data_IF_882090710659
#
_entry.id   IF_882090710659
#
_cell.length_a   1.000
_cell.length_b   1.000
_cell.length_c   1.000
_cell.angle_alpha   90.00
_cell.angle_beta   90.00
_cell.angle_gamma   90.00
#
_symmetry.space_group_name_H-M   'P 1'
#
loop_
_entity.id
_entity.type
_entity.pdbx_description
1 polymer ?
#
# COMPACT_ATOMS: atom_id res chain seq x y z
N UNK A 1 24.54 -24.95 -6.63
CA UNK A 1 23.93 -23.82 -7.67
C UNK A 1 22.64 -23.48 -7.64
N UNK A 2 21.26 -23.88 -7.36
CA UNK A 2 20.17 -23.24 -7.30
C UNK A 2 20.28 -21.91 -6.37
N UNK A 3 21.01 -22.30 -5.20
CA UNK A 3 20.61 -21.36 -4.09
C UNK A 3 21.32 -19.80 -4.53
N UNK A 4 22.49 -20.20 -5.47
CA UNK A 4 22.80 -18.86 -5.88
C UNK A 4 22.04 -18.51 -6.70
N UNK A 5 21.63 -19.39 -7.65
CA UNK A 5 20.87 -18.44 -8.75
C UNK A 5 19.67 -17.39 -7.57
N UNK A 6 19.02 -18.00 -6.81
CA UNK A 6 18.02 -17.23 -6.14
C UNK A 6 18.75 -16.07 -5.31
N UNK A 7 19.74 -16.05 -4.85
CA UNK A 7 20.57 -14.89 -4.09
C UNK A 7 21.00 -13.89 -5.07
N UNK A 8 21.40 -14.61 -6.11
CA UNK A 8 22.09 -13.18 -7.25
C UNK A 8 20.83 -12.98 -7.68
N UNK A 9 19.94 -13.75 -8.73
CA UNK A 9 18.52 -12.96 -8.98
C UNK A 9 17.86 -11.74 -7.95
N UNK A 10 17.72 -12.40 -6.96
CA UNK A 10 17.02 -10.98 -5.77
C UNK A 10 18.36 -10.03 -5.62
N UNK A 11 19.55 -10.20 -5.48
CA UNK A 11 20.02 -8.90 -5.55
C UNK A 11 20.77 -8.05 -6.37
N UNK A 12 20.15 -8.86 -7.88
CA UNK A 12 19.95 -8.15 -9.34
C UNK A 12 19.05 -7.23 -9.08
N UNK A 13 18.02 -7.95 -9.14
CA UNK A 13 16.45 -7.48 -8.80
C UNK A 13 16.61 -5.94 -8.10
N UNK A 14 16.90 -6.14 -6.85
CA UNK A 14 17.18 -5.16 -5.90
C UNK A 14 18.18 -3.75 -6.58
N UNK A 15 19.58 -4.24 -7.17
CA UNK A 15 20.29 -3.55 -7.51
C UNK A 15 20.06 -3.13 -9.07
N UNK A 16 18.98 -3.34 -9.51
CA UNK A 16 18.94 -2.61 -10.82
C UNK A 16 17.57 -1.86 -10.88
N UNK A 17 17.05 -2.36 -10.09
CA UNK A 17 14.89 -1.42 -9.30
C UNK A 17 15.94 -0.15 -9.32
N UNK A 18 16.85 -0.07 -8.15
CA UNK A 18 17.44 1.15 -7.89
C UNK A 18 18.12 1.96 -8.61
N UNK A 19 18.68 1.50 -9.67
CA UNK A 19 19.21 2.24 -10.77
C UNK A 19 18.15 2.10 -11.58
N UNK A 20 16.46 2.43 -11.89
CA UNK A 20 15.75 3.28 -12.19
C UNK A 20 15.14 2.19 -13.21
N UNK A 21 15.53 0.98 -13.29
CA UNK A 21 14.80 -0.23 -14.32
C UNK A 21 13.62 -0.71 -13.74
N UNK A 22 12.60 -0.97 -14.77
CA UNK A 22 11.06 -0.74 -14.33
C UNK A 22 10.95 -2.65 -13.78
N UNK A 23 10.30 -2.61 -12.64
CA UNK A 23 10.20 -4.50 -12.50
C UNK A 23 9.52 -5.03 -13.28
N UNK A 24 8.51 -4.61 -13.92
CA UNK A 24 7.62 -5.18 -15.47
C UNK A 24 8.67 -5.95 -16.16
N UNK A 25 9.91 -5.46 -16.33
CA UNK A 25 11.16 -5.79 -17.16
C UNK A 25 12.30 -6.66 -16.48
N UNK A 26 12.39 -6.38 -15.09
CA UNK A 26 13.14 -7.00 -14.46
C UNK A 26 12.72 -8.49 -13.91
N UNK A 27 11.63 -8.43 -13.31
CA UNK A 27 11.12 -9.88 -12.90
C UNK A 27 10.76 -10.72 -13.84
N UNK A 28 10.59 -11.02 -14.83
CA UNK A 28 10.64 -11.81 -15.81
C UNK A 28 11.91 -12.32 -16.46
N UNK A 29 12.48 -11.54 -16.17
CA UNK A 29 14.39 -11.68 -16.59
C UNK A 29 14.93 -12.55 -15.70
N UNK A 30 14.96 -11.48 -14.32
CA UNK A 30 15.55 -12.45 -13.51
C UNK A 30 14.76 -13.54 -12.60
N UNK A 31 13.50 -13.69 -13.04
CA UNK A 31 13.23 -15.50 -12.58
C UNK A 31 13.56 -16.20 -13.56
N UNK A 32 13.87 -16.10 -15.10
CA UNK A 32 14.18 -16.73 -15.90
C UNK A 32 15.79 -17.04 -16.11
N UNK A 33 16.53 -16.27 -15.07
CA UNK A 33 18.05 -16.15 -14.91
C UNK A 33 18.35 -17.45 -13.59
N UNK A 34 17.07 -17.01 -12.67
CA UNK A 34 17.18 -18.60 -11.12
C UNK A 34 16.73 -19.47 -11.76
N UNK A 35 15.68 -19.85 -12.62
CA UNK A 35 15.43 -21.25 -13.64
C UNK A 35 16.59 -21.34 -14.45
N UNK A 36 17.21 -20.57 -15.07
CA UNK A 36 18.42 -21.09 -15.61
C UNK A 36 19.92 -22.03 -14.93
N UNK A 37 20.29 -20.92 -13.68
CA UNK A 37 20.88 -21.59 -12.50
C UNK A 37 20.74 -22.54 -11.72
N UNK A 38 19.07 -22.51 -11.71
CA UNK A 38 18.73 -23.91 -10.84
C UNK A 38 18.84 -25.35 -11.76
N UNK A 39 18.48 -25.36 -12.54
CA UNK A 39 19.00 -26.37 -13.98
C UNK A 39 17.56 -27.14 -13.42
N UNK A 40 17.27 -28.01 -14.61
CA UNK A 40 16.16 -29.10 -14.99
C UNK A 40 15.12 -28.63 -15.06
N UNK A 41 14.45 -27.24 -14.94
CA UNK A 41 13.05 -26.61 -15.33
C UNK A 41 13.45 -26.22 -16.78
N UNK A 42 12.13 -26.18 -17.59
CA UNK A 42 12.03 -25.00 -18.84
C UNK A 42 11.87 -23.84 -18.73
N UNK A 43 12.83 -22.76 -19.05
CA UNK A 43 12.32 -21.94 -18.83
C UNK A 43 10.95 -20.57 -19.35
N UNK A 44 10.87 -21.76 -20.55
CA UNK A 44 9.61 -20.72 -21.43
C UNK A 44 8.55 -21.85 -21.07
N UNK A 45 8.39 -22.84 -20.39
CA UNK A 45 7.07 -22.81 -19.46
C UNK A 45 6.72 -22.50 -18.21
N UNK A 46 8.23 -22.38 -17.75
CA UNK A 46 8.13 -22.11 -16.15
C UNK A 46 7.59 -20.07 -16.65
N UNK A 47 8.16 -19.50 -17.48
CA UNK A 47 8.02 -18.10 -17.20
C UNK A 47 6.02 -18.46 -17.26
N UNK A 48 5.51 -18.97 -18.68
CA UNK A 48 3.89 -18.91 -18.97
C UNK A 48 3.06 -19.94 -18.41
N UNK A 49 3.59 -20.64 -17.34
CA UNK A 49 2.61 -21.28 -16.65
C UNK A 49 2.83 -21.00 -15.08
N UNK A 50 3.93 -20.15 -14.96
CA UNK A 50 4.30 -20.25 -13.41
C UNK A 50 4.17 -18.68 -13.10
N UNK A 51 4.75 -18.04 -13.86
CA UNK A 51 4.73 -16.83 -13.25
C UNK A 51 4.20 -15.80 -14.44
N UNK A 52 3.31 -16.08 -14.93
CA UNK A 52 2.13 -15.41 -15.70
C UNK A 52 0.65 -16.22 -15.18
N UNK A 53 1.03 -17.16 -14.77
CA UNK A 53 -0.36 -17.21 -13.81
C UNK A 53 -0.65 -16.83 -12.57
N UNK A 54 0.23 -16.68 -11.77
CA UNK A 54 0.42 -16.06 -10.64
C UNK A 54 0.51 -14.63 -11.03
N UNK A 55 0.85 -13.72 -11.97
CA UNK A 55 0.53 -12.82 -12.15
C UNK A 55 -0.63 -12.25 -12.75
N UNK A 56 -1.48 -13.54 -13.29
CA UNK A 56 -3.04 -13.32 -13.60
C UNK A 56 -3.87 -13.41 -12.67
N UNK A 57 -3.65 -13.89 -11.94
CA UNK A 57 -4.21 -14.54 -10.73
C UNK A 57 -4.17 -12.98 -9.32
N UNK A 58 -3.18 -12.62 -9.26
CA UNK A 58 -3.08 -11.49 -8.44
C UNK A 58 -3.88 -10.16 -9.11
N UNK A 59 -3.98 -9.98 -10.52
CA UNK A 59 -4.65 -8.96 -11.34
C UNK A 59 -6.21 -9.57 -10.84
N UNK A 60 -6.06 -10.77 -11.38
CA UNK A 60 -7.69 -10.94 -10.99
C UNK A 60 -8.45 -10.44 -9.87
N UNK A 61 -7.52 -10.94 -8.65
CA UNK A 61 -7.98 -10.51 -7.35
C UNK A 61 -8.50 -8.96 -6.72
N UNK A 62 -7.08 -8.53 -7.36
CA UNK A 62 -6.94 -7.40 -6.44
C UNK A 62 -6.95 -5.73 -7.41
N UNK A 63 -7.27 -5.92 -8.60
CA UNK A 63 -6.92 -4.86 -9.87
C UNK A 63 -8.48 -4.01 -9.49
N UNK A 64 -9.69 -4.39 -9.25
CA UNK A 64 -10.57 -3.77 -8.59
C UNK A 64 -10.19 -2.50 -7.30
N UNK A 65 -9.43 -3.12 -6.30
CA UNK A 65 -8.90 -2.09 -5.09
C UNK A 65 -8.10 -1.52 -6.21
N UNK A 66 -6.87 -1.52 -6.65
CA UNK A 66 -5.85 -0.49 -7.22
C UNK A 66 -6.94 0.42 -7.68
N UNK A 67 -7.85 -0.23 -9.02
CA UNK A 67 -8.58 1.10 -9.72
C UNK A 67 -9.38 1.75 -8.65
N UNK A 68 -10.19 1.57 -8.02
CA UNK A 68 -11.15 2.37 -7.26
C UNK A 68 -10.36 3.19 -6.02
N UNK A 69 -9.12 2.31 -5.62
CA UNK A 69 -8.23 3.45 -4.55
C UNK A 69 -7.38 4.65 -5.39
N UNK A 70 -6.92 4.23 -6.52
CA UNK A 70 -6.61 5.12 -7.23
C UNK A 70 -7.64 6.11 -8.11
N UNK A 71 -9.01 5.87 -7.89
CA UNK A 71 -9.92 6.75 -8.55
C UNK A 71 -10.27 7.51 -7.60
N UNK A 72 -10.56 6.97 -6.20
CA UNK A 72 -10.76 8.03 -5.07
C UNK A 72 -9.79 8.92 -4.99
N UNK A 73 -8.56 8.69 -4.58
CA UNK A 73 -7.38 9.69 -4.44
C UNK A 73 -7.53 10.33 -5.40
N UNK A 74 -7.64 10.55 -6.79
CA UNK A 74 -7.50 11.48 -8.04
C UNK A 74 -9.04 12.29 -7.52
N UNK A 75 -10.12 11.61 -7.41
CA UNK A 75 -11.03 12.12 -6.76
C UNK A 75 -11.41 13.76 -5.87
N UNK A 76 -10.48 12.33 -4.86
CA UNK A 76 -10.10 13.55 -3.57
C UNK A 76 -9.25 14.84 -3.78
N UNK A 77 -8.14 14.39 -4.32
CA UNK A 77 -7.27 15.58 -4.62
C UNK A 77 -8.16 16.96 -5.99
N UNK A 78 -8.54 16.34 -6.79
CA UNK A 78 -9.51 17.69 -7.87
C UNK A 78 -10.59 18.05 -7.29
N UNK A 79 -11.25 16.98 -6.20
CA UNK A 79 -12.43 17.92 -5.73
C UNK A 79 -11.81 19.13 -4.56
N UNK A 80 -10.40 18.95 -4.50
CA UNK A 80 -10.01 19.54 -3.15
C UNK A 80 -10.14 19.22 -1.68
N UNK A 81 -10.56 18.36 -1.82
CA UNK A 81 -10.81 17.74 -0.52
C UNK A 81 -9.56 17.03 0.45
N UNK A 82 -8.49 16.50 -0.11
CA UNK A 82 -7.21 16.36 0.06
C UNK A 82 -6.36 17.27 1.08
N UNK A 83 -6.88 18.35 0.21
CA UNK A 83 -6.18 19.57 0.19
C UNK A 83 -6.60 20.01 1.82
N UNK A 84 -7.91 20.33 1.44
CA UNK A 84 -9.01 20.79 2.95
C UNK A 84 -8.47 20.21 3.99
N UNK A 85 -8.55 18.68 3.88
CA UNK A 85 -7.85 17.88 4.90
C UNK A 85 -6.64 18.30 5.86
N UNK A 86 -5.37 18.63 4.51
CA UNK A 86 -4.13 18.62 4.70
C UNK A 86 -3.78 19.75 5.51
N UNK A 87 -4.23 20.98 5.11
CA UNK A 87 -4.29 22.38 5.95
C UNK A 87 -5.53 22.71 6.94
N UNK A 88 -5.80 21.90 6.95
CA UNK A 88 -6.94 21.83 8.95
C UNK A 88 -6.07 20.84 9.67
N UNK A 89 -5.43 20.32 9.52
CA UNK A 89 -4.42 18.86 10.21
C UNK A 89 -3.29 19.81 10.72
N UNK A 90 -2.48 20.78 9.53
CA UNK A 90 -1.87 21.36 9.97
C UNK A 90 -2.12 22.73 10.76
N UNK A 91 -2.87 23.39 10.30
CA UNK A 91 -3.48 24.98 11.27
C UNK A 91 -4.18 23.78 12.35
N UNK A 92 -4.50 22.70 13.32
CA UNK A 92 -4.75 22.28 14.26
C UNK A 92 -3.37 22.20 15.08
N UNK A 93 -2.61 21.22 14.51
CA UNK A 93 -1.48 21.17 15.36
C UNK A 93 -0.04 21.66 15.47
N UNK A 94 0.14 22.78 14.31
CA UNK A 94 0.40 24.02 14.60
C UNK A 94 2.32 24.07 13.78
N UNK A 95 2.50 25.15 13.62
CA UNK A 95 4.22 24.79 12.89
C UNK A 95 4.97 24.11 14.06
N UNK A 96 4.76 24.59 15.28
CA UNK A 96 5.63 23.94 16.20
C UNK A 96 6.23 22.76 16.09
N UNK A 97 5.11 21.42 15.68
CA UNK A 97 5.12 20.64 15.33
C UNK A 97 4.98 20.25 14.02
N UNK A 98 5.79 20.87 13.29
CA UNK A 98 5.59 20.47 12.12
C UNK A 98 5.75 19.16 11.47
N UNK A 99 6.50 18.38 12.04
CA UNK A 99 6.82 17.06 11.51
C UNK A 99 5.49 15.78 11.94
N UNK A 100 4.86 16.52 12.96
CA UNK A 100 3.43 15.41 13.69
C UNK A 100 2.95 15.91 12.40
N UNK A 101 2.39 17.34 11.98
CA UNK A 101 1.41 17.75 11.32
C UNK A 101 1.37 17.33 9.66
N UNK A 102 2.53 17.24 9.26
CA UNK A 102 2.65 16.67 7.71
C UNK A 102 2.23 14.80 7.94
N UNK A 103 3.22 14.23 9.08
CA UNK A 103 2.54 12.68 9.21
C UNK A 103 1.26 12.94 9.32
N UNK A 104 0.33 13.28 10.33
CA UNK A 104 -1.22 13.01 10.41
C UNK A 104 -1.82 13.32 8.92
N UNK A 105 -1.26 14.57 8.40
CA UNK A 105 -2.09 14.90 7.49
C UNK A 105 -2.10 13.64 6.30
N UNK A 106 -0.65 13.69 6.25
CA UNK A 106 -0.73 11.84 5.03
C UNK A 106 -1.43 10.71 5.53
N UNK A 107 -1.34 10.73 7.15
CA UNK A 107 -1.73 9.42 7.84
C UNK A 107 -3.13 9.45 7.50
N UNK A 108 -4.03 10.54 7.92
CA UNK A 108 -5.29 10.23 8.04
C UNK A 108 -5.99 10.36 6.07
N UNK A 109 -5.17 10.99 5.38
CA UNK A 109 -5.73 10.72 4.16
C UNK A 109 -5.34 9.34 3.40
N UNK A 110 -4.27 8.63 3.87
CA UNK A 110 -4.19 6.91 3.35
C UNK A 110 -4.76 6.30 4.02
N UNK A 111 -5.01 6.62 5.44
CA UNK A 111 -5.73 5.84 6.16
C UNK A 111 -7.29 5.54 5.61
N UNK A 112 -8.06 6.60 5.19
CA UNK A 112 -9.03 6.50 4.38
C UNK A 112 -9.09 5.99 2.66
N UNK A 113 -7.98 5.75 2.24
CA UNK A 113 -8.09 5.10 1.09
C UNK A 113 -7.67 5.68 -0.03
N UNK A 114 -7.07 7.01 0.18
CA UNK A 114 -6.49 7.95 -0.73
C UNK A 114 -4.87 7.28 -1.12
N UNK A 115 -4.48 7.11 -2.43
CA UNK A 115 -3.58 6.29 -2.83
C UNK A 115 -2.20 6.92 -2.17
N UNK A 116 -1.14 6.94 -1.94
CA UNK A 116 -0.26 6.94 -1.21
C UNK A 116 0.82 7.98 -2.37
N UNK A 117 0.93 7.76 -3.34
CA UNK A 117 0.89 9.09 -4.69
C UNK A 117 0.22 9.74 -4.56
N UNK A 118 -0.94 10.17 -4.94
CA UNK A 118 -1.85 11.34 -4.41
C UNK A 118 -1.74 11.48 -3.29
N UNK A 119 -1.29 11.02 -2.16
CA UNK A 119 -0.92 11.81 -0.98
C UNK A 119 0.23 13.02 -0.93
N UNK A 120 1.17 11.95 -1.43
CA UNK A 120 2.34 12.86 -1.23
C UNK A 120 2.59 14.44 -2.48
N UNK A 121 2.13 13.96 -3.54
CA UNK A 121 1.69 15.08 -3.98
C UNK A 121 0.61 16.23 -3.83
N UNK A 122 -0.37 15.93 -2.95
CA UNK A 122 -1.41 16.79 -2.81
C UNK A 122 -0.86 17.76 -1.15
N UNK A 123 0.28 16.79 -0.38
CA UNK A 123 0.90 17.08 0.94
C UNK A 123 1.98 17.99 0.52
N UNK A 124 2.93 17.28 -0.64
CA UNK A 124 3.90 18.28 -0.64
C UNK A 124 4.25 20.00 -0.64
N UNK A 125 3.36 20.70 -1.17
CA UNK A 125 3.53 21.72 -1.48
C UNK A 125 3.24 22.90 -0.19
N UNK A 126 2.05 22.30 0.51
CA UNK A 126 2.07 22.14 2.06
C UNK A 126 3.09 21.86 2.76
N UNK A 127 3.31 21.17 3.29
CA UNK A 127 4.49 20.18 4.00
C UNK A 127 5.68 21.29 3.50
N UNK A 128 5.74 21.26 2.49
CA UNK A 128 7.34 22.38 2.02
C UNK A 128 7.04 24.01 2.35
N UNK A 129 5.85 24.06 2.52
CA UNK A 129 5.65 25.68 2.94
C UNK A 129 5.75 25.73 4.44
N UNK A 130 5.07 24.60 5.34
CA UNK A 130 4.88 24.30 6.77
C UNK A 130 6.66 23.78 7.52
N UNK A 131 7.30 23.45 6.65
CA UNK A 131 8.44 23.38 6.84
C UNK A 131 9.77 24.41 6.70
N UNK A 132 9.12 25.03 5.65
CA UNK A 132 9.99 26.48 5.63
C UNK A 132 9.60 27.26 6.94
N UNK A 133 8.44 27.58 6.97
CA UNK A 133 7.85 28.53 8.09
C UNK A 133 8.96 28.18 9.71
N UNK A 134 8.72 26.66 9.96
CA UNK A 134 9.22 26.01 11.28
C UNK A 134 10.63 25.98 11.13
N UNK A 135 11.58 26.32 9.79
CA UNK A 135 12.61 26.47 10.06
C UNK A 135 13.41 24.28 10.51
N UNK A 136 12.43 23.67 9.76
CA UNK A 136 12.68 22.47 9.63
C UNK A 136 13.55 22.19 8.20
N UNK A 137 14.91 21.00 8.31
CA UNK A 137 15.58 20.79 7.42
C UNK A 137 14.94 19.61 6.54
N UNK A 138 14.38 20.71 4.82
CA UNK A 138 13.79 20.12 4.02
C UNK A 138 14.15 18.67 3.68
N UNK A 139 15.41 18.39 3.53
CA UNK A 139 15.93 17.11 3.88
C UNK A 139 14.98 15.45 4.22
N UNK A 140 14.10 16.03 5.64
CA UNK A 140 13.77 15.64 6.35
C UNK A 140 11.82 15.48 5.85
N UNK A 141 11.53 15.98 5.07
CA UNK A 141 10.11 16.40 4.08
C UNK A 141 9.98 15.06 3.17
N UNK A 142 10.63 14.11 2.99
CA UNK A 142 10.08 13.15 2.46
C UNK A 142 10.05 12.03 3.51
N UNK A 143 11.13 11.93 4.40
CA UNK A 143 10.55 10.67 5.82
C UNK A 143 8.96 11.04 6.11
N UNK A 144 8.93 12.36 6.64
CA UNK A 144 7.61 12.80 7.27
C UNK A 144 6.52 12.40 6.25
N UNK A 145 6.32 12.52 5.33
CA UNK A 145 5.39 11.50 4.37
C UNK A 145 5.18 10.88 4.42
N UNK A 146 6.57 9.79 3.94
CA UNK A 146 6.68 8.03 3.99
C UNK A 146 6.04 8.03 5.70
N UNK A 147 6.81 8.75 6.46
CA UNK A 147 6.15 7.50 7.73
C UNK A 147 4.38 7.87 7.81
N UNK A 148 4.14 8.74 7.26
CA UNK A 148 2.36 9.05 7.34
C UNK A 148 1.78 8.35 6.58
N UNK A 149 2.38 8.35 5.30
CA UNK A 149 1.39 7.53 3.72
C UNK A 149 2.16 6.07 3.60
N UNK A 150 3.21 5.92 4.18
CA UNK A 150 3.94 4.21 3.77
C UNK A 150 3.98 3.01 4.82
N UNK A 151 3.35 3.30 5.55
CA UNK A 151 4.01 3.20 6.77
C UNK A 151 2.47 2.49 8.06
N UNK A 152 2.13 2.84 9.18
CA UNK A 152 1.48 2.39 10.29
C UNK A 152 0.00 3.00 9.35
N UNK A 153 -0.58 3.35 8.69
CA UNK A 153 -1.85 3.65 8.15
C UNK A 153 -1.79 2.86 6.85
N UNK A 154 -1.10 2.06 6.30
CA UNK A 154 -1.07 0.83 5.10
C UNK A 154 -1.12 -0.37 5.90
N UNK A 155 -0.07 -0.40 7.16
CA UNK A 155 0.10 -1.97 7.22
C UNK A 155 -0.28 -2.65 8.65
N UNK A 156 -0.50 -1.23 9.61
CA UNK A 156 -1.08 -1.71 11.35
C UNK A 156 -2.43 -1.18 11.36
N UNK A 157 -2.66 -0.12 11.31
CA UNK A 157 -4.49 0.16 11.78
C UNK A 157 -5.00 -0.95 11.28
N UNK A 158 -6.26 -1.07 11.46
CA UNK A 158 -7.04 -1.94 11.52
C UNK A 158 -8.03 -1.09 10.33
N UNK A 159 -8.85 -1.40 9.42
CA UNK A 159 -9.93 -0.97 8.91
C UNK A 159 -9.52 0.17 7.87
N UNK A 160 -8.55 -0.27 7.23
CA UNK A 160 -7.99 1.20 6.27
C UNK A 160 -8.41 -0.32 4.66
N UNK A 161 -8.86 0.28 3.62
CA UNK A 161 -8.76 -0.19 2.53
C UNK A 161 -7.29 -0.72 1.50
N UNK A 162 -6.37 -0.39 2.28
CA UNK A 162 -5.56 -0.35 1.51
C UNK A 162 -4.69 -1.87 1.46
N UNK A 163 -4.22 -2.08 0.13
CA UNK A 163 -3.68 -3.36 -0.72
C UNK A 163 -3.19 -4.05 0.99
N UNK A 164 -2.06 -3.46 1.31
CA UNK A 164 -1.47 -4.75 2.19
C UNK A 164 -2.36 -5.34 3.70
N UNK A 165 -3.79 -4.46 3.73
CA UNK A 165 -4.77 -5.15 4.54
C UNK A 165 -5.72 -6.23 3.62
N UNK A 166 -5.68 -5.63 2.26
CA UNK A 166 -6.49 -7.00 1.83
C UNK A 166 -5.83 -8.37 0.97
N UNK A 167 -4.23 -7.63 1.14
CA UNK A 167 -3.36 -9.55 0.45
C UNK A 167 -4.24 -10.39 1.77
N UNK A 168 -3.85 -10.61 2.90
CA UNK A 168 -4.41 -11.58 3.66
C UNK A 168 -5.15 -12.06 3.65
N UNK A 169 -6.53 -11.79 2.94
CA UNK A 169 -7.85 -12.07 3.52
C UNK A 169 -8.00 -12.98 2.71
N UNK A 170 -7.47 -13.56 1.66
CA UNK A 170 -7.73 -14.75 0.77
C UNK A 170 -7.30 -16.10 1.57
N UNK A 171 -5.82 -15.68 1.86
CA UNK A 171 -4.84 -16.55 2.60
C UNK A 171 -5.36 -17.17 3.68
N UNK A 172 -5.84 -16.49 4.82
CA UNK A 172 -5.73 -16.00 6.34
C UNK A 172 -7.89 -16.07 6.67
N UNK A 173 -8.45 -16.13 5.63
CA UNK A 173 -10.04 -15.73 5.82
C UNK A 173 -10.13 -14.91 6.61
N UNK A 174 -9.34 -13.54 6.52
CA UNK A 174 -9.63 -12.55 7.44
C UNK A 174 -10.46 -11.49 7.01
N UNK A 175 -10.51 -10.34 7.43
CA UNK A 175 -11.21 -8.72 6.70
C UNK A 175 -9.92 -7.73 7.26
N UNK A 176 -10.63 -6.70 6.54
CA UNK A 176 -9.59 -5.44 7.00
C UNK A 176 -9.22 -4.58 8.39
N UNK A 177 -10.40 -5.62 9.34
CA UNK A 177 -10.15 -5.37 11.04
C UNK A 177 -9.55 -6.35 11.40
N UNK A 178 -8.69 -6.84 10.98
CA UNK A 178 -8.29 -8.49 11.78
C UNK A 178 -6.91 -7.69 12.56
N UNK A 179 -6.98 -8.33 13.46
CA UNK A 179 -6.32 -8.11 14.61
C UNK A 179 -6.09 -6.53 15.46
N UNK A 180 -7.35 -6.25 15.42
CA UNK A 180 -7.30 -4.64 15.99
C UNK A 180 -6.63 -4.43 17.09
N UNK A 181 -6.51 -5.05 18.29
CA UNK A 181 -5.72 -4.63 19.00
C UNK A 181 -4.19 -4.64 18.60
N UNK A 182 -3.53 -5.77 18.33
CA UNK A 182 -1.97 -5.62 17.41
C UNK A 182 -1.58 -4.48 16.80
N UNK A 183 -3.00 -4.41 15.93
CA UNK A 183 -2.29 -3.65 14.62
C UNK A 183 -2.77 -2.14 15.39
N UNK A 184 -3.58 -1.97 16.26
CA UNK A 184 -3.49 -0.68 16.62
C UNK A 184 -1.87 -0.65 17.45
N UNK A 185 -1.63 -1.22 18.52
CA UNK A 185 -0.84 -1.17 19.20
C UNK A 185 0.72 -0.55 18.50
N UNK A 186 1.19 -1.78 17.50
CA UNK A 186 2.17 -1.51 16.63
C UNK A 186 1.73 -0.31 15.33
N UNK A 187 0.75 0.45 15.26
CA UNK A 187 0.86 1.84 14.39
C UNK A 187 1.27 2.60 15.33
N UNK A 188 0.58 2.48 16.56
CA UNK A 188 0.88 3.32 18.00
C UNK A 188 2.40 4.12 18.03
N UNK A 189 3.12 2.68 18.38
CA UNK A 189 4.82 2.43 18.15
C UNK A 189 4.92 2.44 16.85
N UNK A 190 4.66 3.02 15.55
CA UNK A 190 5.30 3.24 14.06
C UNK A 190 5.16 4.80 13.99
N UNK A 191 3.91 5.31 14.49
CA UNK A 191 3.78 6.66 14.26
C UNK A 191 4.16 7.27 15.69
N UNK A 192 4.55 6.77 17.01
CA UNK A 192 5.24 7.21 18.20
C UNK A 192 6.85 7.31 17.84
N UNK A 193 6.99 6.11 17.71
CA UNK A 193 9.09 5.69 17.35
C UNK A 193 9.30 6.75 16.58
N UNK A 194 8.40 6.54 15.02
CA UNK A 194 8.99 7.29 13.41
C UNK A 194 9.23 8.96 14.02
N UNK A 195 7.68 9.53 14.63
CA UNK A 195 7.69 10.97 14.78
C UNK A 195 9.05 11.60 16.02
N UNK A 196 9.13 10.66 16.97
CA UNK A 196 9.88 10.54 18.16
C UNK A 196 11.87 10.56 17.07
N UNK A 197 12.25 9.63 16.44
CA UNK A 197 13.06 9.85 15.61
C UNK A 197 13.12 11.01 14.91
N UNK A 198 12.60 11.40 14.19
CA UNK A 198 12.30 12.72 12.81
C UNK A 198 12.32 13.63 13.20
N UNK A 199 12.21 14.18 14.68
CA UNK A 199 12.21 15.12 16.23
C UNK A 199 13.52 14.60 16.53
N UNK A 200 14.19 13.48 16.95
CA UNK A 200 15.49 13.76 17.04
C UNK A 200 16.33 13.97 16.14
N UNK A 201 16.48 13.69 14.76
CA UNK A 201 16.89 14.18 13.64
C UNK A 201 16.93 15.70 12.97
N UNK A 202 15.97 15.99 13.59
CA UNK A 202 15.85 18.02 13.47
C UNK A 202 16.64 18.37 14.69
N UNK A 203 16.32 18.34 15.63
CA UNK A 203 16.82 18.40 16.97
C UNK A 203 18.74 18.87 16.83
N UNK A 204 19.35 16.77 16.15
CA UNK A 204 20.48 16.88 15.48
C UNK A 204 21.17 17.99 14.82
N UNK A 205 20.06 18.40 13.71
CA UNK A 205 20.42 19.29 12.35
C UNK A 205 20.45 20.47 13.16
N UNK A 206 19.15 21.15 14.17
CA UNK A 206 19.13 22.11 13.87
C UNK A 206 21.03 22.86 14.96
N UNK A 207 21.12 21.76 16.09
CA UNK A 207 22.27 21.74 16.58
C UNK A 207 23.52 21.68 15.74
N UNK A 208 23.48 21.45 14.58
CA UNK A 208 24.61 21.79 13.64
C UNK A 208 24.38 23.23 12.66
N UNK A 209 23.32 24.15 12.84
CA UNK A 209 23.14 24.99 12.43
C UNK A 209 22.30 24.87 11.33
N UNK A 210 22.02 23.27 10.98
CA UNK A 210 21.00 23.04 9.83
C UNK A 210 19.63 23.72 9.88
N UNK A 211 18.65 24.96 9.45
CA UNK A 211 18.04 25.14 8.95
C UNK A 211 17.51 24.01 7.85
N UNK A 212 16.12 24.88 7.44
CA UNK A 212 15.16 24.56 6.22
C UNK A 212 15.90 24.58 4.68
N UNK A 213 17.16 25.38 4.76
CA UNK A 213 18.30 25.82 3.77
C UNK A 213 17.61 26.42 2.15
N UNK A 214 18.55 27.29 1.54
CA UNK A 214 17.93 27.89 0.40
C UNK A 214 17.70 26.67 -0.78
N UNK A 215 16.75 26.21 -1.33
CA UNK A 215 16.57 25.68 -2.12
C UNK A 215 15.56 25.97 -3.87
N UNK A 216 16.13 25.69 -4.63
CA UNK A 216 15.47 26.24 -6.00
C UNK A 216 14.10 25.45 -5.67
N UNK A 217 12.90 26.59 -6.16
CA UNK A 217 11.18 26.06 -6.01
C UNK A 217 11.67 25.38 -7.43
N UNK A 218 11.55 24.07 -7.03
CA UNK A 218 11.14 23.29 -8.80
C UNK A 218 9.43 23.52 -8.19
N UNK A 219 8.54 24.10 -9.15
CA UNK A 219 6.86 24.08 -8.77
C UNK A 219 6.64 22.85 -8.81
N UNK A 220 6.32 22.23 -7.98
CA UNK A 220 5.75 20.76 -7.75
C UNK A 220 4.20 21.14 -7.90
N UNK A 221 3.93 21.07 -8.83
CA UNK A 221 1.98 21.72 -9.85
C UNK A 221 1.57 20.30 -9.05
N UNK A 222 0.74 21.69 -8.07
CA UNK A 222 -0.69 21.34 -7.42
C UNK A 222 -1.28 21.20 -8.47
N UNK A 223 -2.32 19.96 -8.33
CA UNK A 223 -3.30 19.64 -9.41
C UNK A 223 -4.12 20.77 -9.14
N UNK A 224 -4.26 21.91 -8.45
CA UNK A 224 -5.53 22.80 -7.67
C UNK A 224 -4.76 24.07 -7.88
N UNK A 225 -5.14 25.05 -8.81
CA UNK A 225 -4.93 26.17 -8.50
C UNK A 225 -4.32 26.50 -6.66
N UNK A 226 -3.40 27.71 -6.84
CA UNK A 226 -3.28 28.32 -5.15
C UNK A 226 -5.11 29.24 -4.53
N UNK A 227 -5.67 29.94 -5.35
CA UNK A 227 -6.79 30.48 -5.19
C UNK A 227 -7.78 29.17 -5.44
N UNK A 228 -7.83 28.40 -5.64
CA UNK A 228 -9.03 27.32 -5.65
C UNK A 228 -10.21 27.63 -4.13
N UNK A 229 -11.05 27.52 -4.73
CA UNK A 229 -12.31 27.30 -4.06
C UNK A 229 -12.66 26.21 -3.26
N UNK A 230 -11.69 25.76 -2.04
CA UNK A 230 -11.68 24.50 -1.67
C UNK A 230 -13.22 24.40 -0.95
N UNK A 231 -13.63 22.96 -0.63
CA UNK A 231 -14.49 22.72 0.58
C UNK A 231 -14.45 22.27 1.77
N UNK A 232 -15.06 23.04 2.28
CA UNK A 232 -15.39 23.05 3.84
C UNK A 232 -14.76 21.65 4.48
N UNK A 233 -14.38 21.45 5.69
CA UNK A 233 -13.66 20.06 6.43
C UNK A 233 -14.25 19.33 6.67
N UNK A 234 -15.67 19.59 6.78
CA UNK A 234 -16.80 18.23 7.20
C UNK A 234 -17.07 17.14 5.74
N UNK A 235 -17.15 18.21 4.00
CA UNK A 235 -17.91 17.90 3.16
C UNK A 235 -16.11 17.00 2.63
N UNK A 236 -14.92 17.76 3.53
CA UNK A 236 -14.01 17.07 2.42
C UNK A 236 -13.50 15.56 2.76
N UNK A 237 -14.01 15.76 4.69
CA UNK A 237 -13.59 14.29 5.69
C UNK A 237 -14.69 13.08 5.29
N UNK A 238 -15.86 13.86 4.84
CA UNK A 238 -17.10 12.96 4.97
C UNK A 238 -16.95 11.52 3.75
N UNK A 239 -16.14 11.40 2.87
CA UNK A 239 -15.76 10.13 2.04
C UNK A 239 -14.88 9.50 2.40
N UNK A 240 -13.54 10.06 3.05
CA UNK A 240 -13.29 9.39 4.08
C UNK A 240 -13.84 8.40 5.24
N UNK A 241 -14.49 9.21 5.88
CA UNK A 241 -15.34 8.55 6.98
C UNK A 241 -16.32 7.53 6.56
N UNK A 242 -16.77 7.78 5.55
CA UNK A 242 -17.16 6.92 4.49
C UNK A 242 -16.86 5.34 4.16
N UNK A 243 -15.71 5.96 3.65
CA UNK A 243 -14.73 4.55 3.21
C UNK A 243 -15.07 3.59 4.75
N UNK A 244 -14.57 4.02 5.67
CA UNK A 244 -14.24 3.46 6.83
C UNK A 244 -15.86 2.97 7.09
N UNK A 245 -16.51 3.86 7.60
CA UNK A 245 -17.89 3.04 8.30
C UNK A 245 -18.86 2.37 7.19
N UNK A 246 -18.69 2.46 6.25
CA UNK A 246 -19.09 1.44 4.85
C UNK A 246 -18.57 0.31 4.78
N UNK A 247 -17.57 -0.14 5.05
CA UNK A 247 -16.42 -0.84 4.88
C UNK A 247 -16.95 -2.20 6.31
N UNK A 248 -16.97 -1.73 7.14
CA UNK A 248 -17.41 -1.66 8.82
C UNK A 248 -19.18 -2.24 8.32
N UNK A 249 -19.79 -1.68 8.48
CA UNK A 249 -21.04 -1.94 7.66
C UNK A 249 -21.53 -3.21 6.87
N UNK A 250 -20.68 -3.06 5.98
CA UNK A 250 -20.80 -4.28 4.44
C UNK A 250 -20.51 -5.98 5.80
N UNK A 251 -18.59 -5.48 6.38
CA UNK A 251 -18.08 -6.84 6.83
C UNK A 251 -19.06 -7.35 7.64
N UNK A 252 -19.49 -6.45 9.02
CA UNK A 252 -20.09 -7.06 9.85
C UNK A 252 -21.61 -7.06 10.33
N UNK A 253 -22.49 -6.61 9.07
CA UNK A 253 -23.79 -6.22 9.41
C UNK A 253 -24.03 -6.84 7.82
N UNK A 254 -23.90 -6.01 6.75
CA UNK A 254 -24.66 -6.24 5.54
C UNK A 254 -24.17 -7.91 4.86
N UNK A 255 -23.24 -8.21 4.99
CA UNK A 255 -22.94 -9.53 4.43
C UNK A 255 -22.71 -10.68 5.50
N UNK A 256 -22.56 -10.64 6.70
CA UNK A 256 -23.30 -11.61 7.13
C UNK A 256 -24.84 -12.15 7.28
N UNK A 257 -25.91 -11.15 6.86
CA UNK A 257 -27.14 -10.72 6.78
C UNK A 257 -27.09 -11.53 5.70
N UNK A 258 -26.92 -11.94 4.60
CA UNK A 258 -26.80 -12.00 3.08
C UNK A 258 -27.03 -13.58 3.18
N UNK A 259 -28.20 -14.09 2.28
CA UNK A 259 -27.51 -16.10 1.80
C UNK A 259 -27.02 -15.43 0.40
N UNK A 260 -25.71 -16.06 -0.11
CA UNK A 260 -24.78 -16.29 -1.09
C UNK A 260 -24.68 -17.45 -1.99
N UNK A 261 -25.93 -18.37 -1.70
CA UNK A 261 -25.95 -19.85 -2.02
C UNK A 261 -25.43 -19.79 -3.78
N UNK A 262 -25.77 -18.81 -4.14
CA UNK A 262 -25.31 -18.48 -5.61
C UNK A 262 -23.64 -18.78 -5.71
N UNK A 263 -22.74 -18.44 -4.74
CA UNK A 263 -21.18 -18.92 -4.90
C UNK A 263 -20.75 -19.61 -5.31
N UNK A 264 -21.66 -20.81 -4.77
CA UNK A 264 -21.50 -22.53 -5.09
C UNK A 264 -21.51 -22.95 -6.04
N UNK A 265 -22.47 -22.39 -7.42
CA UNK A 265 -22.53 -22.76 -8.14
C UNK A 265 -21.25 -22.11 -9.52
N UNK A 266 -20.95 -23.36 -10.26
CA UNK A 266 -19.61 -22.97 -11.28
C UNK A 266 -19.12 -22.01 -11.90
N UNK A 267 -19.71 -21.40 -12.45
CA UNK A 267 -20.37 -20.05 -13.05
C UNK A 267 -19.23 -19.15 -12.19
N UNK A 268 -19.59 -18.87 -10.86
CA UNK A 268 -19.06 -18.08 -9.46
C UNK A 268 -17.58 -18.54 -9.10
N UNK A 269 -17.71 -19.87 -9.30
CA UNK A 269 -16.20 -20.44 -9.06
C UNK A 269 -16.13 -21.49 -7.78
N UNK A 270 -17.35 -22.29 -7.90
CA UNK A 270 -17.49 -23.02 -6.15
C UNK A 270 -17.29 -22.18 -5.05
N UNK A 271 -17.08 -21.23 -4.54
CA UNK A 271 -16.72 -20.20 -3.73
C UNK A 271 -17.99 -20.10 -2.60
N UNK A 272 -17.34 -19.46 -1.48
CA UNK A 272 -18.37 -18.89 0.09
C UNK A 272 -18.07 -17.69 -0.01
N UNK A 273 -19.13 -16.85 0.84
CA UNK A 273 -19.78 -15.57 0.77
C UNK A 273 -18.02 -15.41 2.10
N UNK A 274 -17.62 -16.15 2.80
CA UNK A 274 -16.38 -16.14 3.62
C UNK A 274 -15.30 -15.85 3.07
N UNK A 275 -15.11 -16.23 2.11
CA UNK A 275 -13.72 -16.04 1.26
C UNK A 275 -13.80 -14.55 0.01
N UNK A 276 -15.15 -14.28 0.08
CA UNK A 276 -15.18 -12.86 -1.31
C UNK A 276 -15.55 -11.81 -0.42
N UNK A 277 -15.96 -11.74 0.94
CA UNK A 277 -17.06 -10.92 1.67
C UNK A 277 -16.23 -9.40 1.80
N UNK A 278 -14.67 -9.73 2.40
CA UNK A 278 -13.41 -8.88 2.58
C UNK A 278 -13.43 -7.66 1.77
N UNK A 279 -12.95 -9.21 0.12
CA UNK A 279 -12.71 -7.48 -0.67
C UNK A 279 -14.10 -6.70 -1.48
N UNK A 280 -14.85 -7.43 -1.15
CA UNK A 280 -16.59 -6.70 -1.37
C UNK A 280 -16.72 -5.90 -0.70
N UNK A 281 -16.27 -5.72 0.33
CA UNK A 281 -16.86 -4.87 1.30
C UNK A 281 -15.94 -3.61 1.13
N UNK A 282 -14.63 -3.80 0.47
CA UNK A 282 -13.64 -2.76 -0.06
C UNK A 282 -14.01 -1.89 -0.93
N UNK A 283 -14.39 -2.81 -2.42
CA UNK A 283 -14.91 -2.60 -3.44
C UNK A 283 -15.90 -1.87 -3.03
N UNK A 284 -17.29 -2.50 -2.28
CA UNK A 284 -18.63 -1.11 -2.93
C UNK A 284 -18.74 0.27 -1.65
N UNK A 285 -17.88 -0.30 -0.49
CA UNK A 285 -17.14 0.97 0.58
C UNK A 285 -16.34 2.27 -0.69
N UNK A 286 -15.59 1.71 -1.46
CA UNK A 286 -14.56 2.63 -1.95
C UNK A 286 -15.68 2.88 -2.85
N UNK A 287 -16.49 2.73 -4.25
CA UNK A 287 -17.55 2.85 -4.95
C UNK A 287 -18.73 3.84 -4.50
N UNK A 288 -18.88 3.74 -3.21
CA UNK A 288 -20.26 4.20 -2.68
C UNK A 288 -19.25 5.94 -2.75
N UNK A 289 -18.17 5.37 -1.90
CA UNK A 289 -17.43 6.67 -1.23
C UNK A 289 -16.97 7.61 -2.55
N UNK A 290 -16.64 7.00 -3.51
CA UNK A 290 -16.21 7.94 -4.87
C UNK A 290 -17.23 8.61 -5.40
N UNK A 291 -18.54 8.13 -5.34
CA UNK A 291 -19.86 8.38 -5.36
C UNK A 291 -20.42 9.54 -4.42
N UNK A 292 -19.96 9.20 -3.15
CA UNK A 292 -20.32 10.59 -2.54
C UNK A 292 -19.68 11.64 -2.72
N UNK A 293 -18.30 11.52 -3.03
CA UNK A 293 -17.18 12.95 -2.45
C UNK A 293 -17.21 13.27 -3.94
N UNK A 294 -17.70 12.55 -5.66
CA UNK A 294 -18.07 13.03 -6.46
C UNK A 294 -19.50 13.91 -6.24
N UNK A 295 -20.61 13.62 -5.80
CA UNK A 295 -21.50 14.66 -5.38
C UNK A 295 -21.39 15.42 -4.74
N UNK A 296 -21.22 15.29 -3.60
CA UNK A 296 -20.39 16.66 -2.76
C UNK A 296 -19.78 17.61 -3.17
N UNK A 297 -19.06 16.98 -4.09
CA UNK A 297 -18.07 18.24 -5.04
C UNK A 297 -18.31 18.56 -6.58
N UNK A 298 -19.49 17.58 -6.90
CA UNK A 298 -19.97 17.98 -8.46
C UNK A 298 -18.93 19.66 -8.78
N UNK A 299 -19.70 20.71 -8.55
CA UNK A 299 -19.21 21.85 -9.15
C UNK A 299 -17.45 22.43 -9.26
N UNK A 300 -16.77 21.20 -8.26
CA UNK A 300 -15.38 21.87 -8.31
C UNK A 300 -14.61 20.87 -9.34
N UNK A 301 -15.17 20.10 -9.83
CA UNK A 301 -14.19 19.78 -10.74
C UNK A 301 -14.28 20.23 -12.35
N UNK A 302 -13.09 20.46 -12.72
CA UNK A 302 -13.32 21.13 -14.32
C UNK A 302 -13.69 20.18 -15.30
N UNK A 303 -13.19 18.78 -14.85
CA UNK A 303 -13.73 18.02 -15.93
C UNK A 303 -13.98 16.05 -14.88
N UNK A 304 -15.05 15.91 -14.51
CA UNK A 304 -15.24 14.68 -13.71
C UNK A 304 -14.66 13.27 -14.69
N UNK A 305 -14.93 13.16 -16.09
CA UNK A 305 -14.60 12.14 -16.33
C UNK A 305 -12.94 11.92 -16.94
N UNK A 306 -12.24 13.16 -16.95
CA UNK A 306 -10.82 13.39 -16.89
C UNK A 306 -10.28 12.90 -15.73
N UNK A 307 -10.78 13.53 -14.31
CA UNK A 307 -10.65 12.62 -13.46
C UNK A 307 -10.83 11.54 -13.09
N UNK A 308 -11.59 10.94 -13.75
CA UNK A 308 -11.73 9.51 -13.37
C UNK A 308 -11.09 8.52 -14.32
N UNK A 309 -10.87 9.17 -15.42
CA UNK A 309 -9.82 8.55 -16.09
C UNK A 309 -8.43 8.85 -15.97
N UNK A 310 -8.15 9.90 -15.02
CA UNK A 310 -6.87 9.69 -15.18
C UNK A 310 -6.50 9.12 -14.24
N UNK A 311 -7.46 8.83 -12.54
CA UNK A 311 -6.82 7.96 -12.08
C UNK A 311 -7.30 6.45 -12.39
N UNK A 312 -8.01 6.12 -13.15
CA UNK A 312 -8.09 4.81 -13.86
C UNK A 312 -6.37 4.56 -14.28
N UNK A 313 -6.08 5.02 -15.04
CA UNK A 313 -4.67 5.06 -15.74
C UNK A 313 -3.44 5.10 -14.38
N UNK A 314 -3.87 5.81 -13.72
CA UNK A 314 -2.86 5.72 -12.63
C UNK A 314 -3.04 4.50 -11.63
N UNK A 315 -4.10 3.49 -11.65
CA UNK A 315 -3.68 2.49 -11.15
C UNK A 315 -2.74 0.94 -12.23
N UNK A 316 -2.82 1.57 -13.47
CA UNK A 316 -2.20 0.68 -13.96
C UNK A 316 -0.45 -0.20 -13.38
N UNK A 317 0.03 1.06 -13.63
CA UNK A 317 1.73 0.64 -13.42
C UNK A 317 1.63 0.25 -11.75
N UNK A 318 0.69 0.62 -10.67
CA UNK A 318 1.03 -0.38 -9.50
C UNK A 318 0.64 -1.51 -9.56
N UNK A 319 -0.70 -1.96 -10.09
CA UNK A 319 -1.17 -3.19 -9.71
C UNK A 319 -0.07 -3.98 -11.07
N UNK A 320 0.33 -3.92 -12.16
CA UNK A 320 1.09 -4.67 -12.65
C UNK A 320 2.64 -4.55 -12.16
N UNK A 321 3.46 -3.55 -11.93
CA UNK A 321 4.47 -3.75 -11.62
C UNK A 321 4.26 -5.23 -9.90
N UNK A 322 3.53 -5.09 -9.19
CA UNK A 322 3.28 -5.58 -7.65
C UNK A 322 2.61 -7.42 -8.61
N UNK A 323 2.01 -7.31 -9.30
CA UNK A 323 1.30 -8.57 -10.06
C UNK A 323 3.11 -9.31 -10.40
N UNK A 324 3.71 -8.29 -10.69
CA UNK A 324 4.96 -9.18 -11.73
C UNK A 324 6.27 -9.26 -10.29
N UNK A 325 5.77 -8.98 -9.32
CA UNK A 325 6.53 -9.01 -8.44
C UNK A 325 6.18 -10.63 -7.55
N UNK A 326 4.73 -10.58 -7.60
CA UNK A 326 3.93 -12.06 -7.28
C UNK A 326 4.66 -13.30 -8.27
N UNK A 327 4.37 -12.84 -9.56
CA UNK A 327 5.04 -13.82 -10.49
C UNK A 327 6.40 -14.47 -10.52
N UNK A 328 7.40 -13.55 -9.99
CA UNK A 328 8.73 -13.71 -9.37
C UNK A 328 8.75 -14.62 -8.21
N UNK A 329 8.11 -13.91 -7.63
CA UNK A 329 7.65 -14.37 -6.28
C UNK A 329 7.27 -16.64 -6.27
N UNK A 330 6.57 -16.53 -6.73
CA UNK A 330 6.14 -17.69 -7.52
C UNK A 330 6.98 -19.03 -8.14
N UNK A 331 7.75 -18.29 -9.48
CA UNK A 331 8.97 -18.63 -9.89
C UNK A 331 10.19 -19.20 -8.99
N UNK A 332 10.32 -18.08 -7.86
CA UNK A 332 11.35 -18.51 -6.69
C UNK A 332 11.26 -19.97 -5.65
N UNK A 333 9.53 -19.80 -5.75
CA UNK A 333 8.85 -20.79 -4.87
C UNK A 333 9.07 -22.22 -5.75
N UNK A 334 9.09 -22.03 -6.85
CA UNK A 334 8.89 -23.60 -7.30
C UNK A 334 10.29 -24.14 -7.78
N UNK A 335 11.14 -23.17 -7.10
CA UNK A 335 12.66 -24.14 -7.27
C UNK A 335 13.13 -24.73 -6.35
N UNK A 336 13.80 -25.91 -6.63
CA UNK A 336 14.20 -26.94 -5.25
C UNK A 336 14.82 -26.52 -4.31
N UNK A 337 15.65 -25.45 -4.83
CA UNK A 337 16.62 -24.99 -4.18
C UNK A 337 15.69 -23.67 -2.81
N UNK A 338 14.20 -23.61 -3.13
CA UNK A 338 13.90 -22.44 -2.54
C UNK A 338 13.08 -23.52 -0.96
N UNK A 339 13.12 -24.73 -0.90
CA UNK A 339 13.43 -25.78 0.64
C UNK A 339 14.10 -25.23 1.36
N UNK A 340 15.30 -24.34 0.78
CA UNK A 340 16.64 -24.42 2.26
C UNK A 340 16.29 -23.18 2.33
N UNK A 341 15.40 -22.18 1.59
CA UNK A 341 14.84 -20.70 2.39
C UNK A 341 14.05 -20.81 3.30
N UNK A 342 13.06 -21.59 2.61
CA UNK A 342 11.39 -21.61 3.64
C UNK A 342 11.64 -22.37 5.10
N UNK A 343 12.79 -23.43 4.89
CA UNK A 343 13.03 -24.33 5.94
C UNK A 343 14.03 -23.54 7.17
N UNK A 344 14.85 -22.61 6.39
CA UNK A 344 15.55 -22.07 7.91
C UNK A 344 14.31 -20.50 7.88
N UNK A 345 13.54 -20.21 7.32
CA UNK A 345 12.56 -18.90 8.01
C UNK A 345 11.58 -19.39 8.64
N UNK A 346 11.50 -20.69 8.62
CA UNK A 346 10.25 -21.25 9.57
C UNK A 346 11.25 -21.90 10.58
N UNK A 347 12.19 -22.17 10.47
CA UNK A 347 13.06 -22.54 11.46
C UNK A 347 13.85 -21.68 12.56
N UNK A 348 13.51 -20.17 12.48
CA UNK A 348 13.95 -19.13 13.34
C UNK A 348 13.18 -18.97 14.41
N UNK A 349 12.06 -19.80 14.22
CA UNK A 349 11.05 -19.43 15.20
C UNK A 349 9.99 -20.64 15.43
N UNK A 350 10.31 -21.65 15.75
CA UNK A 350 9.27 -22.95 15.65
C UNK A 350 8.35 -22.75 16.19
N UNK A 351 8.56 -21.99 17.39
CA UNK A 351 6.87 -22.01 18.26
C UNK A 351 6.19 -20.67 18.17
N UNK A 352 6.66 -19.59 17.10
CA UNK A 352 6.32 -18.89 16.86
C UNK A 352 5.75 -18.24 15.79
N UNK A 353 4.99 -19.00 15.11
CA UNK A 353 4.71 -18.47 13.24
C UNK A 353 4.90 -17.14 13.03
N UNK A 354 3.92 -15.98 14.36
CA UNK A 354 4.17 -15.04 13.83
C UNK A 354 5.36 -14.19 13.76
N UNK A 355 6.05 -14.46 14.39
CA UNK A 355 7.43 -13.97 14.44
C UNK A 355 8.41 -14.23 12.79
N UNK A 356 8.51 -16.02 12.72
CA UNK A 356 8.66 -15.96 11.58
C UNK A 356 8.16 -15.53 10.05
N UNK A 357 6.69 -15.35 9.97
CA UNK A 357 5.86 -14.67 9.37
C UNK A 357 6.67 -12.98 8.96
N UNK A 358 6.70 -12.48 10.04
CA UNK A 358 7.20 -11.26 10.29
C UNK A 358 8.64 -11.07 9.42
N UNK A 359 9.65 -12.21 9.81
CA UNK A 359 10.73 -12.03 8.74
C UNK A 359 10.22 -12.37 7.88
N UNK A 360 9.80 -12.96 7.42
CA UNK A 360 9.63 -13.54 5.97
C UNK A 360 9.13 -12.06 5.32
N UNK A 361 8.22 -12.01 5.44
CA UNK A 361 7.42 -10.64 4.78
C UNK A 361 8.52 -9.31 5.09
N UNK A 362 9.23 -9.30 5.94
CA UNK A 362 10.38 -7.85 6.36
C UNK A 362 11.50 -7.99 5.12
N UNK A 363 12.00 -9.25 4.95
CA UNK A 363 12.90 -9.92 4.33
C UNK A 363 12.53 -9.67 2.62
N UNK A 364 11.72 -10.43 2.30
CA UNK A 364 11.05 -10.49 1.09
C UNK A 364 10.46 -8.75 0.87
N UNK A 365 10.05 -7.89 1.50
CA UNK A 365 9.83 -6.77 1.19
C UNK A 365 10.56 -5.32 1.17
N UNK A 366 11.90 -5.70 1.85
CA UNK A 366 13.31 -5.24 1.87
C UNK A 366 14.02 -5.47 0.94
N UNK A 367 13.90 -6.91 -0.17
CA UNK A 367 14.38 -7.05 -0.92
C UNK A 367 14.14 -6.66 -2.23
N UNK A 368 12.47 -6.76 -2.31
CA UNK A 368 11.66 -6.31 -3.58
C UNK A 368 11.45 -4.78 -3.26
N UNK A 369 11.45 -4.20 -2.62
CA UNK A 369 10.99 -2.33 -2.69
C UNK A 369 10.23 -2.21 -2.14
N UNK A 370 8.80 -3.33 -2.16
CA UNK A 370 7.69 -3.43 -2.08
C UNK A 370 7.01 -4.06 -1.03
N UNK A 371 5.92 -3.47 0.26
CA UNK A 371 5.67 -4.24 1.25
C UNK A 371 4.51 -5.24 0.43
N UNK A 372 3.56 -4.30 -0.75
CA UNK A 372 2.57 -5.56 -0.84
C UNK A 372 3.45 -6.42 -1.98
N UNK A 373 4.17 -6.39 -2.51
CA UNK A 373 5.10 -7.06 -3.33
C UNK A 373 5.77 -8.37 -2.11
N UNK A 374 6.71 -7.99 -1.12
CA UNK A 374 7.01 -9.00 -0.37
C UNK A 374 6.16 -9.53 0.29
N UNK A 375 4.96 -8.70 0.79
CA UNK A 375 3.95 -9.65 1.30
C UNK A 375 3.52 -11.04 0.89
N UNK A 376 3.01 -10.27 -0.68
CA UNK A 376 2.30 -11.56 -1.75
C UNK A 376 3.29 -12.64 -1.29
N UNK A 377 4.29 -12.17 -2.13
CA UNK A 377 5.45 -13.16 -2.12
C UNK A 377 5.65 -14.14 -1.27
N UNK A 378 5.66 -14.19 -0.29
CA UNK A 378 5.61 -14.18 1.33
C UNK A 378 4.48 -15.18 1.80
N UNK A 379 3.16 -15.61 1.32
CA UNK A 379 2.18 -15.35 1.56
C UNK A 379 1.90 -16.67 0.08
N UNK A 380 1.91 -16.00 -0.58
CA UNK A 380 2.31 -17.23 -1.95
C UNK A 380 2.86 -18.53 -1.56
N UNK A 381 4.00 -18.35 -1.20
CA UNK A 381 5.05 -19.39 -0.69
C UNK A 381 4.65 -20.02 0.39
N UNK A 382 4.00 -19.71 1.37
CA UNK A 382 4.38 -20.36 3.05
C UNK A 382 3.05 -19.85 3.58
N UNK A 383 2.11 -19.24 2.82
CA UNK A 383 0.55 -18.52 3.50
C UNK A 383 0.03 -20.03 4.37
N UNK A 384 0.25 -21.68 3.73
CA UNK A 384 -0.31 -22.20 3.74
C UNK A 384 0.50 -22.73 5.75
N UNK A 385 1.50 -23.07 5.52
CA UNK A 385 2.14 -23.36 6.73
C UNK A 385 2.03 -22.23 7.99
N UNK A 386 2.13 -20.99 7.48
CA UNK A 386 1.21 -20.12 8.76
C UNK A 386 0.17 -20.85 8.84
N UNK A 387 -1.10 -20.52 8.25
CA UNK A 387 -1.97 -20.91 8.64
C UNK A 387 -2.29 -22.48 8.83
N UNK A 388 -1.68 -23.49 9.00
CA UNK A 388 -1.56 -24.93 9.55
C UNK A 388 -1.21 -24.58 11.18
N UNK A 389 -0.04 -23.68 11.11
CA UNK A 389 0.52 -23.49 12.47
C UNK A 389 -0.25 -22.57 13.51
N UNK A 390 -1.06 -22.00 12.96
CA UNK A 390 -1.93 -20.35 13.67
C UNK A 390 -3.23 -21.59 14.44
N UNK A 391 -3.14 -22.57 14.10
CA UNK A 391 -4.19 -23.75 14.65
C UNK A 391 -4.32 -23.99 15.46
#
# INVERSE_FOLDING_TARGET
>A
MGLFGIVLSLGLLMFLAYRGINVLILAPLLSALAVIMSGGLPVLATYTQVFMDSLGGYIITYFPLFLLGAIFGKVMADGGAARTIAERIVAWVGPGQAILAVVLACGVLTYGGVSLFVVAFAIYPIANALFRRADVPKRLLPAAIALGSFTFTMTAFPGTPAIQNAIPIPFFGTNVFAAPLLGTLAGVIMLGGGTLWLNRRRAAAQGRGEGYGQHEETGADSTLPADAKLPNFAIAIAPVIAVIGLNALFTYVIFPAMSADYLSLPEYGETDLSSVAGIWAIIVSLTLSILLALALNWRRFADVLDTVNTGTMGSLLPVFNTASEVGYGAVIASLPAFTIIRDAVLGLFPDNPVASLAVAVNALAGITGSASGGMSIALDALGDQFAQMGQ
#
